data_IF_978201806136
#
_entry.id   IF_978201806136
#
_cell.length_a   1.000
_cell.length_b   1.000
_cell.length_c   1.000
_cell.angle_alpha   90.00
_cell.angle_beta   90.00
_cell.angle_gamma   90.00
#
_symmetry.space_group_name_H-M   'P 1'
#
loop_
_entity.id
_entity.type
_entity.pdbx_description
1 polymer ?
#
# COMPACT_ATOMS: atom_id res chain seq x y z
N UNK A 1 -13.60 20.96 -5.99
CA UNK A 1 -12.23 20.05 -5.75
C UNK A 1 -11.89 18.73 -6.46
N UNK A 2 -10.93 18.90 -7.59
CA UNK A 2 -10.56 17.87 -8.19
C UNK A 2 -9.18 17.26 -7.32
N UNK A 3 -8.70 15.62 -6.81
CA UNK A 3 -7.50 15.00 -6.59
C UNK A 3 -7.33 14.48 -7.31
N UNK A 4 -5.50 14.25 -8.24
CA UNK A 4 -4.91 13.67 -9.21
C UNK A 4 -3.69 13.31 -8.43
N UNK A 5 -3.99 11.81 -8.45
CA UNK A 5 -3.14 10.88 -7.63
C UNK A 5 -2.46 10.27 -8.61
N UNK A 6 -1.07 9.90 -8.68
CA UNK A 6 -0.64 8.57 -9.50
C UNK A 6 0.74 8.60 -8.66
N UNK A 7 1.17 6.81 -9.02
CA UNK A 7 2.41 6.69 -8.46
C UNK A 7 2.59 5.49 -9.03
N UNK A 8 4.36 4.87 -8.13
CA UNK A 8 4.43 3.14 -8.44
C UNK A 8 5.47 3.28 -7.24
N UNK A 9 5.09 2.28 -6.79
CA UNK A 9 6.50 1.08 -5.95
C UNK A 9 6.75 0.07 -6.22
N UNK A 10 8.08 -0.16 -6.68
CA UNK A 10 8.83 -1.23 -7.31
C UNK A 10 9.95 -1.90 -6.27
N UNK A 11 10.22 -2.88 -6.12
CA UNK A 11 11.08 -3.69 -5.38
C UNK A 11 12.33 -4.46 -6.25
N UNK A 12 13.17 -3.90 -6.52
CA UNK A 12 14.23 -5.23 -6.64
C UNK A 12 14.47 -5.87 -5.22
N UNK A 13 14.87 -7.78 -5.32
CA UNK A 13 15.07 -8.11 -3.97
C UNK A 13 16.38 -9.05 -5.22
N UNK A 14 17.07 -9.30 -3.96
CA UNK A 14 18.23 -10.68 -4.05
C UNK A 14 17.98 -11.77 -2.68
N UNK A 15 18.05 -12.93 -3.06
CA UNK A 15 17.40 -13.98 -1.80
C UNK A 15 18.17 -15.05 -2.38
N UNK A 16 18.76 -15.22 -1.26
CA UNK A 16 19.36 -17.04 -0.56
C UNK A 16 19.15 -17.32 -0.11
N UNK A 17 18.18 -18.63 0.19
CA UNK A 17 17.48 -20.17 0.48
C UNK A 17 18.38 -21.20 0.29
N UNK A 18 18.39 -21.67 1.69
CA UNK A 18 18.83 -23.26 2.06
C UNK A 18 18.11 -24.03 2.68
N UNK A 19 18.28 -25.46 2.90
CA UNK A 19 17.66 -26.55 3.05
C UNK A 19 18.33 -27.39 4.14
N UNK A 20 18.08 -28.25 5.37
CA UNK A 20 18.58 -28.72 5.95
C UNK A 20 17.45 -30.17 6.38
N UNK A 21 17.89 -31.42 5.42
CA UNK A 21 17.26 -32.38 5.97
C UNK A 21 16.04 -32.58 4.88
N UNK A 22 15.50 -31.43 4.40
CA UNK A 22 14.30 -31.20 3.46
C UNK A 22 13.17 -31.06 4.59
N UNK A 23 13.50 -30.52 6.11
CA UNK A 23 12.54 -30.51 7.26
C UNK A 23 12.70 -28.80 7.26
N UNK A 24 13.91 -28.67 7.19
CA UNK A 24 13.67 -27.00 7.67
C UNK A 24 14.97 -26.07 6.97
N UNK A 25 13.99 -25.04 6.51
CA UNK A 25 14.33 -24.17 5.23
C UNK A 25 14.72 -22.90 6.28
N UNK A 26 15.58 -22.22 5.75
CA UNK A 26 15.51 -20.66 5.71
C UNK A 26 16.35 -20.00 4.48
N UNK A 27 15.84 -18.47 4.77
CA UNK A 27 16.26 -17.49 3.45
C UNK A 27 15.84 -16.62 4.12
N UNK A 28 16.76 -15.55 3.33
CA UNK A 28 16.94 -14.04 3.45
C UNK A 28 16.91 -13.70 2.15
N UNK A 29 16.60 -12.13 2.18
CA UNK A 29 16.44 -11.22 1.36
C UNK A 29 16.92 -9.20 1.53
N UNK A 30 17.56 -9.36 0.86
CA UNK A 30 17.61 -7.27 1.02
C UNK A 30 16.49 -7.33 -0.65
N UNK A 31 15.50 -6.07 0.21
CA UNK A 31 14.84 -5.32 -1.23
C UNK A 31 15.37 -3.65 -1.18
N UNK A 32 15.71 -3.84 -2.54
CA UNK A 32 15.55 -2.45 -3.09
C UNK A 32 14.60 -1.56 -3.82
N UNK A 33 13.85 -1.03 -2.65
CA UNK A 33 12.58 0.07 -3.28
C UNK A 33 12.80 1.19 -4.07
N UNK A 34 11.87 1.59 -4.99
CA UNK A 34 11.73 2.71 -5.47
C UNK A 34 10.56 3.49 -5.46
N UNK A 35 10.24 4.17 -4.90
CA UNK A 35 8.82 5.13 -5.02
C UNK A 35 8.98 6.25 -5.69
N UNK A 36 7.65 6.54 -6.77
CA UNK A 36 7.65 8.00 -7.38
C UNK A 36 5.93 8.10 -6.79
N UNK A 37 5.52 9.33 -6.51
CA UNK A 37 4.31 9.77 -6.29
C UNK A 37 3.86 11.19 -6.39
N UNK A 38 2.79 11.52 -7.33
CA UNK A 38 2.61 12.74 -8.00
C UNK A 38 1.12 12.92 -7.19
N UNK A 39 0.87 13.97 -6.79
CA UNK A 39 -0.58 14.43 -6.06
C UNK A 39 -0.61 15.99 -7.19
N UNK A 40 -2.02 16.12 -7.80
CA UNK A 40 -2.47 17.67 -8.22
C UNK A 40 -3.77 17.52 -7.47
N UNK A 41 -3.44 18.83 -6.46
CA UNK A 41 -4.91 19.13 -6.12
C UNK A 41 -5.44 20.10 -6.83
N UNK A 42 -6.41 20.79 -7.06
CA UNK A 42 -7.17 21.69 -8.00
C UNK A 42 -8.46 22.01 -7.20
N UNK A 43 -8.55 23.32 -6.78
CA UNK A 43 -9.50 24.06 -6.07
C UNK A 43 -9.99 25.08 -7.48
N UNK A 44 -11.16 25.01 -7.31
CA UNK A 44 -12.10 25.88 -8.45
C UNK A 44 -12.80 26.71 -7.60
N UNK A 45 -13.00 27.66 -7.67
CA UNK A 45 -14.01 28.59 -7.53
C UNK A 45 -14.81 29.60 -8.74
N UNK A 46 -15.78 29.39 -8.88
CA UNK A 46 -16.73 30.18 -9.66
C UNK A 46 -17.90 30.78 -9.42
N UNK A 47 -18.20 32.42 -9.58
CA UNK A 47 -18.73 33.31 -9.11
C UNK A 47 -20.46 32.84 -10.09
N UNK A 48 -21.18 32.66 -9.37
CA UNK A 48 -22.83 32.09 -9.93
C UNK A 48 -23.63 33.23 -10.33
N UNK A 49 -23.68 34.35 -9.21
CA UNK A 49 -24.97 35.22 -8.74
C UNK A 49 -24.19 36.37 -9.29
N UNK A 50 -22.83 37.10 -9.86
CA UNK A 50 -22.13 38.33 -10.16
C UNK A 50 -22.45 39.26 -8.98
N UNK A 51 -22.50 39.11 -7.78
CA UNK A 51 -22.40 39.78 -6.87
C UNK A 51 -20.93 40.48 -6.72
N UNK A 52 -19.60 39.41 -7.16
CA UNK A 52 -18.28 39.96 -6.73
C UNK A 52 -17.96 40.85 -8.06
N UNK A 53 -18.21 42.54 -7.86
CA UNK A 53 -17.06 43.26 -8.85
C UNK A 53 -16.15 42.69 -9.79
N UNK A 54 -16.62 42.24 -11.07
CA UNK A 54 -15.37 41.98 -11.77
C UNK A 54 -14.26 40.82 -11.57
N UNK A 55 -15.06 39.88 -10.45
CA UNK A 55 -14.42 38.80 -10.76
C UNK A 55 -15.35 37.14 -10.95
N UNK A 56 -14.80 36.39 -12.05
CA UNK A 56 -15.53 35.11 -12.82
C UNK A 56 -15.40 34.27 -11.88
N UNK A 57 -13.89 33.59 -11.68
CA UNK A 57 -13.46 32.37 -11.07
C UNK A 57 -11.81 32.71 -11.29
N UNK A 58 -11.46 31.49 -9.68
CA UNK A 58 -10.33 31.04 -10.28
C UNK A 58 -9.41 29.90 -10.34
N UNK A 59 -9.00 28.90 -10.59
CA UNK A 59 -8.44 28.03 -10.04
C UNK A 59 -7.20 27.86 -9.20
N UNK A 60 -7.10 27.25 -8.38
CA UNK A 60 -5.75 27.11 -6.99
C UNK A 60 -5.52 25.60 -7.31
N UNK A 61 -3.54 25.52 -8.05
CA UNK A 61 -3.35 24.20 -8.21
C UNK A 61 -2.02 23.98 -7.60
N UNK A 62 -2.23 22.62 -6.50
CA UNK A 62 -0.88 22.78 -5.71
C UNK A 62 -0.87 21.06 -6.42
N UNK A 63 0.86 21.43 -7.10
CA UNK A 63 1.46 20.25 -7.45
C UNK A 63 2.69 19.80 -6.16
N UNK A 64 2.61 18.14 -5.94
CA UNK A 64 3.69 17.51 -5.03
C UNK A 64 3.89 16.44 -5.72
N UNK A 65 5.26 16.00 -5.88
CA UNK A 65 6.41 15.26 -6.32
C UNK A 65 6.86 14.45 -5.10
N UNK A 66 6.74 13.08 -5.05
CA UNK A 66 7.72 12.23 -4.18
C UNK A 66 8.54 11.39 -4.54
N UNK A 67 9.70 11.33 -4.91
CA UNK A 67 10.75 10.05 -4.95
C UNK A 67 11.76 10.11 -4.72
N UNK A 68 12.10 8.31 -4.49
CA UNK A 68 12.86 8.20 -3.78
C UNK A 68 13.28 6.50 -3.39
N UNK A 69 14.10 6.02 -2.94
CA UNK A 69 14.82 4.97 -2.98
C UNK A 69 15.29 3.86 -1.80
N UNK A 70 14.50 3.60 -1.16
CA UNK A 70 15.01 2.82 0.39
C UNK A 70 15.60 0.97 0.01
N UNK A 71 15.79 0.49 1.34
CA UNK A 71 16.16 -0.37 1.17
C UNK A 71 15.68 -1.91 3.04
N UNK A 72 15.30 -2.48 2.58
CA UNK A 72 14.93 -3.72 3.82
C UNK A 72 15.63 -4.77 3.54
N UNK A 73 15.27 -5.64 4.70
CA UNK A 73 16.04 -6.58 4.95
C UNK A 73 15.00 -7.70 5.38
N UNK A 74 14.77 -8.91 4.60
CA UNK A 74 13.69 -9.75 5.36
C UNK A 74 14.41 -11.43 5.45
N UNK A 75 13.84 -12.16 6.48
CA UNK A 75 14.51 -13.17 7.01
C UNK A 75 13.09 -14.07 7.36
N UNK A 76 13.64 -15.17 6.89
CA UNK A 76 12.23 -16.16 6.69
C UNK A 76 12.96 -17.53 7.29
N UNK A 77 11.70 -18.45 8.17
CA UNK A 77 12.19 -19.57 8.12
C UNK A 77 10.80 -20.71 8.08
N UNK A 78 10.99 -21.81 7.28
CA UNK A 78 9.76 -22.66 7.56
C UNK A 78 10.34 -24.16 7.99
N UNK A 79 9.17 -24.54 8.97
CA UNK A 79 9.68 -26.39 9.52
C UNK A 79 8.16 -26.88 9.02
N UNK A 80 9.07 -27.83 8.43
CA UNK A 80 8.11 -28.93 7.57
C UNK A 80 8.23 -30.61 8.95
N UNK A 81 7.47 -30.64 9.94
CA UNK A 81 7.61 -31.65 10.71
C UNK A 81 7.07 -32.99 10.39
N UNK A 82 6.04 -32.77 9.56
CA UNK A 82 5.52 -34.12 8.61
C UNK A 82 5.25 -33.54 7.30
N UNK A 83 5.20 -34.67 6.46
CA UNK A 83 5.12 -34.65 5.17
C UNK A 83 3.69 -33.39 4.54
N UNK A 84 2.49 -33.54 5.56
CA UNK A 84 1.42 -33.06 4.93
C UNK A 84 1.34 -31.32 5.80
N UNK A 85 2.31 -31.07 6.85
CA UNK A 85 2.64 -29.76 7.58
C UNK A 85 3.53 -29.04 7.90
N UNK A 86 3.19 -27.90 7.10
CA UNK A 86 4.05 -26.74 7.44
C UNK A 86 4.05 -25.54 8.14
N UNK A 87 4.95 -24.88 8.73
CA UNK A 87 4.80 -23.76 9.62
C UNK A 87 5.72 -23.34 9.30
N UNK A 88 5.51 -21.78 9.14
CA UNK A 88 6.76 -20.56 8.88
C UNK A 88 6.46 -19.56 9.56
N UNK A 89 7.35 -18.89 9.42
CA UNK A 89 7.75 -17.04 10.35
C UNK A 89 8.40 -16.31 9.53
N UNK A 90 8.29 -15.11 9.37
CA UNK A 90 9.29 -14.66 8.74
C UNK A 90 8.91 -12.88 9.42
N UNK A 91 10.20 -11.99 9.07
CA UNK A 91 10.30 -10.91 9.78
C UNK A 91 11.01 -10.43 8.84
N UNK A 92 10.46 -8.40 8.23
CA UNK A 92 10.89 -7.92 7.49
C UNK A 92 11.16 -6.54 8.24
N UNK A 93 12.52 -5.80 8.49
CA UNK A 93 12.88 -4.80 8.85
C UNK A 93 12.01 -3.56 8.01
N UNK A 94 11.76 -2.27 8.91
CA UNK A 94 11.30 -1.34 8.16
C UNK A 94 12.29 -1.06 6.65
N UNK A 95 11.34 -0.93 6.20
CA UNK A 95 12.02 0.18 4.65
C UNK A 95 12.80 1.50 5.19
N UNK A 96 13.69 1.96 4.71
CA UNK A 96 14.85 2.81 5.10
C UNK A 96 14.53 3.64 3.98
N UNK A 97 13.97 4.71 3.65
CA UNK A 97 14.03 5.43 2.44
C UNK A 97 14.05 6.94 2.64
N UNK A 98 14.79 7.14 1.53
CA UNK A 98 15.45 8.66 1.19
C UNK A 98 14.55 9.12 0.14
N UNK A 99 14.10 10.00 0.70
CA UNK A 99 12.96 10.71 -0.72
C UNK A 99 13.21 12.34 -0.54
N UNK A 100 13.03 12.94 -1.92
CA UNK A 100 12.88 13.70 -2.31
C UNK A 100 11.41 14.38 -2.50
N UNK A 101 10.91 15.56 -2.12
CA UNK A 101 10.07 16.34 -1.99
C UNK A 101 10.08 17.48 -2.70
N UNK A 102 9.43 17.91 -3.63
CA UNK A 102 9.37 19.48 -4.73
C UNK A 102 7.61 19.55 -5.17
N UNK A 103 7.76 20.78 -4.32
CA UNK A 103 6.03 21.45 -4.52
C UNK A 103 6.02 22.68 -4.87
N UNK A 104 4.78 23.06 -5.58
CA UNK A 104 5.13 24.07 -6.08
C UNK A 104 3.52 24.60 -6.39
N UNK A 105 3.05 25.78 -6.75
CA UNK A 105 1.66 26.21 -6.55
C UNK A 105 1.35 27.09 -7.69
N UNK A 106 0.17 26.85 -8.52
CA UNK A 106 -0.23 27.64 -9.28
C UNK A 106 -1.37 28.21 -9.42
N UNK A 107 -2.00 29.53 -9.70
CA UNK A 107 -3.09 30.01 -9.54
C UNK A 107 -3.69 31.28 -10.77
N UNK A 108 -4.81 30.33 -11.45
CA UNK A 108 -5.29 31.27 -12.46
C UNK A 108 -6.39 31.87 -12.26
N UNK A 109 -6.34 33.47 -12.40
CA UNK A 109 -7.78 34.26 -12.67
C UNK A 109 -8.73 34.85 -13.57
N UNK A 110 -9.79 34.96 -13.46
CA UNK A 110 -10.35 35.01 -14.99
C UNK A 110 -11.62 36.24 -13.87
N UNK A 111 -11.48 37.08 -15.13
CA UNK A 111 -12.59 38.30 -14.89
C UNK A 111 -13.63 38.19 -15.62
N UNK A 112 -14.49 39.28 -15.22
CA UNK A 112 -15.72 39.55 -15.80
C UNK A 112 -15.55 40.53 -17.67
N UNK A 113 -14.18 41.29 -17.23
CA UNK A 113 -13.87 41.99 -18.52
C UNK A 113 -13.35 41.36 -19.48
N UNK A 114 -13.11 39.67 -19.22
CA UNK A 114 -12.16 38.92 -20.33
C UNK A 114 -10.71 38.54 -19.82
N UNK A 115 -10.55 39.62 -19.04
CA UNK A 115 -8.93 39.57 -18.83
C UNK A 115 -8.82 38.23 -17.86
N UNK A 116 -7.52 37.62 -18.20
CA UNK A 116 -6.96 36.40 -17.34
C UNK A 116 -5.50 37.09 -16.94
N UNK A 117 -4.76 36.30 -15.71
CA UNK A 117 -3.83 36.27 -15.12
C UNK A 117 -3.59 34.73 -14.37
N UNK A 118 -2.08 34.46 -14.59
CA UNK A 118 -1.49 33.32 -13.89
C UNK A 118 -0.23 33.93 -12.98
N UNK A 119 -0.17 33.25 -12.44
CA UNK A 119 1.00 33.32 -11.08
C UNK A 119 1.46 31.80 -10.70
N UNK A 120 2.90 31.41 -10.36
CA UNK A 120 3.10 30.46 -10.40
C UNK A 120 4.22 30.73 -8.77
N UNK A 121 4.20 29.89 -7.91
CA UNK A 121 5.51 30.28 -6.39
C UNK A 121 6.70 29.50 -7.45
N UNK A 122 7.81 29.41 -6.86
CA UNK A 122 9.36 29.04 -7.04
C UNK A 122 9.03 27.53 -7.03
N UNK A 123 9.57 26.35 -7.71
CA UNK A 123 9.95 25.54 -6.81
C UNK A 123 10.40 25.01 -5.91
N UNK A 124 9.46 24.74 -4.40
CA UNK A 124 10.02 24.24 -3.00
C UNK A 124 10.86 22.62 -3.24
N UNK A 125 11.97 22.38 -2.96
CA UNK A 125 12.68 20.76 -2.65
C UNK A 125 13.36 20.78 -1.37
N UNK A 126 12.90 20.06 -0.87
CA UNK A 126 13.56 19.56 0.11
C UNK A 126 14.06 17.95 0.18
N UNK A 127 14.89 17.18 1.05
CA UNK A 127 14.66 15.88 1.31
C UNK A 127 14.70 15.42 3.00
N UNK A 128 14.38 14.09 3.36
CA UNK A 128 14.07 13.46 4.14
C UNK A 128 13.79 12.26 3.90
N UNK A 129 14.01 11.40 5.07
CA UNK A 129 13.99 9.54 5.37
C UNK A 129 12.58 9.54 5.78
N UNK A 130 12.06 8.20 5.79
CA UNK A 130 11.00 7.91 5.60
C UNK A 130 11.20 6.20 6.49
N UNK A 131 10.83 5.91 7.49
CA UNK A 131 10.74 4.30 8.05
C UNK A 131 9.46 3.82 8.15
N UNK A 132 9.68 2.57 7.67
CA UNK A 132 8.02 2.05 7.50
C UNK A 132 8.23 1.44 8.90
N UNK A 133 7.16 0.68 8.85
CA UNK A 133 6.56 -0.48 9.79
C UNK A 133 7.76 -2.03 9.94
N UNK A 134 8.04 -1.99 11.13
CA UNK A 134 8.22 -3.44 11.29
C UNK A 134 7.30 -4.31 11.12
N UNK A 135 7.74 -5.38 9.94
CA UNK A 135 6.47 -6.28 9.82
C UNK A 135 6.92 -7.79 10.35
N UNK A 136 5.94 -9.20 10.78
CA UNK A 136 6.18 -10.04 11.08
C UNK A 136 4.81 -10.86 10.77
N UNK A 137 5.40 -12.00 10.44
CA UNK A 137 4.53 -12.70 9.75
C UNK A 137 4.62 -14.40 10.26
N UNK A 138 3.43 -15.02 10.39
CA UNK A 138 3.80 -16.78 10.74
C UNK A 138 2.56 -17.31 9.95
N UNK A 139 2.67 -18.39 9.62
CA UNK A 139 1.49 -19.42 8.79
C UNK A 139 2.01 -20.74 8.83
N UNK A 140 0.92 -21.28 8.58
CA UNK A 140 0.60 -22.67 8.93
C UNK A 140 0.09 -23.28 7.65
N UNK A 141 0.05 -24.57 7.12
CA UNK A 141 -0.19 -24.84 5.83
C UNK A 141 -0.39 -26.47 6.17
N UNK A 142 -1.50 -27.11 5.39
CA UNK A 142 -1.81 -28.59 5.78
C UNK A 142 -1.37 -28.99 3.84
N UNK A 143 -0.99 -29.73 3.19
CA UNK A 143 -0.32 -29.89 2.12
C UNK A 143 -1.01 -31.28 1.61
N UNK A 144 -1.73 -31.84 0.82
CA UNK A 144 -2.09 -33.08 0.24
C UNK A 144 -1.12 -33.47 -1.51
N UNK A 145 -0.11 -34.39 -1.46
CA UNK A 145 -0.11 -34.39 -2.84
C UNK A 145 -1.56 -34.96 -4.06
N UNK A 146 -2.41 -35.38 -3.27
CA UNK A 146 -3.70 -35.82 -3.89
C UNK A 146 -4.78 -35.07 -4.21
N UNK A 147 -5.05 -33.69 -3.23
CA UNK A 147 -6.05 -32.92 -3.20
C UNK A 147 -5.44 -32.07 -2.75
N UNK A 148 -4.25 -31.28 -2.76
CA UNK A 148 -4.17 -29.60 -2.62
C UNK A 148 -3.89 -29.15 -1.31
N UNK A 149 -4.23 -27.80 -0.86
CA UNK A 149 -3.49 -27.46 -0.20
C UNK A 149 -4.55 -26.18 0.67
N UNK A 150 -4.36 -25.91 2.28
CA UNK A 150 -4.91 -25.43 3.25
C UNK A 150 -3.58 -24.33 3.41
N UNK A 151 -3.97 -23.00 3.51
CA UNK A 151 -3.51 -22.52 4.88
C UNK A 151 -3.77 -21.08 5.64
N UNK A 152 -3.34 -20.84 6.61
CA UNK A 152 -3.62 -19.70 7.37
C UNK A 152 -2.80 -19.05 7.79
N UNK A 153 -2.28 -17.71 7.33
CA UNK A 153 -1.18 -16.42 7.77
C UNK A 153 -2.06 -15.68 8.63
N UNK A 154 -0.80 -14.99 9.43
CA UNK A 154 -1.31 -14.40 10.10
C UNK A 154 0.18 -12.74 10.21
N UNK A 155 -0.02 -11.95 10.06
CA UNK A 155 0.75 -10.82 9.80
C UNK A 155 0.22 -9.54 10.91
N UNK A 156 1.85 -9.02 11.84
CA UNK A 156 1.57 -8.37 12.37
C UNK A 156 2.88 -7.12 11.93
N UNK A 157 1.78 -5.85 11.64
CA UNK A 157 2.59 -4.59 11.30
C UNK A 157 2.39 -3.76 12.29
N UNK A 158 3.40 -2.69 13.14
CA UNK A 158 3.31 -2.09 14.30
C UNK A 158 3.23 -0.15 13.38
N UNK A 159 2.43 0.62 13.15
CA UNK A 159 2.41 1.48 12.51
C UNK A 159 2.62 2.65 12.94
N UNK A 160 3.12 2.41 14.78
CA UNK A 160 3.23 3.67 15.46
C UNK A 160 4.50 3.62 15.41
N UNK A 161 5.34 2.73 15.16
CA UNK A 161 6.27 3.29 14.61
C UNK A 161 7.19 3.37 13.60
N UNK A 162 6.35 4.07 12.99
CA UNK A 162 6.84 4.81 11.57
C UNK A 162 7.28 6.10 11.83
N UNK A 163 8.34 6.39 11.26
CA UNK A 163 9.28 8.16 11.60
C UNK A 163 9.72 8.85 10.37
N UNK A 164 9.34 9.89 10.14
CA UNK A 164 9.96 10.96 9.18
C UNK A 164 11.36 10.89 10.51
N UNK A 165 12.36 11.62 9.38
CA UNK A 165 13.71 11.74 10.21
C UNK A 165 14.12 13.27 8.94
N UNK A 166 14.68 14.26 9.72
CA UNK A 166 15.82 15.14 8.62
C UNK A 166 16.84 14.51 8.19
N UNK A 167 16.27 15.12 6.90
CA UNK A 167 17.29 14.98 5.39
C UNK A 167 18.23 16.04 5.10
N UNK A 168 18.80 16.29 4.00
CA UNK A 168 19.56 17.52 3.52
C UNK A 168 18.73 18.69 3.53
N UNK A 169 18.78 19.42 4.88
CA UNK A 169 17.80 20.61 4.73
C UNK A 169 17.43 21.03 5.81
N UNK A 170 17.67 20.45 7.25
CA UNK A 170 16.78 20.67 8.43
C UNK A 170 15.58 20.57 8.69
N UNK A 171 14.92 20.08 8.57
CA UNK A 171 13.67 20.16 8.40
C UNK A 171 12.99 19.29 9.78
N UNK A 172 12.77 19.54 10.53
CA UNK A 172 12.40 18.44 11.75
C UNK A 172 10.59 18.04 11.45
N UNK A 173 11.04 16.85 12.17
CA UNK A 173 9.47 16.02 11.98
C UNK A 173 9.02 15.65 13.47
N UNK A 174 9.21 16.34 14.57
CA UNK A 174 8.91 16.06 15.81
C UNK A 174 7.11 16.13 15.53
N UNK A 175 6.72 17.26 15.67
CA UNK A 175 5.01 17.45 15.62
C UNK A 175 4.33 16.00 14.86
N UNK A 176 5.09 15.60 13.52
CA UNK A 176 4.14 14.56 12.58
C UNK A 176 4.75 13.16 13.12
N UNK A 177 5.83 13.13 14.16
CA UNK A 177 5.84 11.54 14.39
C UNK A 177 5.51 11.73 15.86
N UNK A 178 5.21 12.65 16.49
CA UNK A 178 4.29 12.50 17.70
C UNK A 178 2.53 12.35 17.70
N UNK A 179 2.10 12.94 15.76
CA UNK A 179 0.83 12.41 15.66
C UNK A 179 0.81 11.23 15.06
N UNK A 180 1.73 10.83 14.36
CA UNK A 180 1.97 8.93 13.82
C UNK A 180 1.93 8.43 15.22
N UNK A 181 3.01 8.43 16.47
CA UNK A 181 2.36 7.67 17.10
C UNK A 181 0.85 7.90 18.00
N UNK A 182 0.48 8.85 17.85
CA UNK A 182 -0.89 8.99 18.73
C UNK A 182 -1.84 8.59 17.85
N UNK A 183 -1.65 8.64 16.64
CA UNK A 183 -2.94 8.19 15.49
C UNK A 183 -2.60 6.69 15.16
N UNK A 184 -1.82 6.32 14.95
CA UNK A 184 -1.47 5.08 14.53
C UNK A 184 -0.74 3.80 15.69
N UNK A 185 -1.71 2.36 15.45
CA UNK A 185 -1.58 1.38 16.55
C UNK A 185 -0.78 0.35 15.66
N UNK A 186 -0.60 -0.55 16.23
CA UNK A 186 -0.43 -2.22 15.78
C UNK A 186 -1.83 -2.56 14.99
N UNK A 187 -1.58 -3.34 13.69
CA UNK A 187 -2.53 -3.93 12.68
C UNK A 187 -2.05 -5.58 12.58
N UNK A 188 -3.56 -6.32 13.12
CA UNK A 188 -2.83 -7.54 13.04
C UNK A 188 -3.94 -8.06 11.89
N UNK A 189 -3.10 -8.82 10.49
CA UNK A 189 -4.02 -9.53 9.35
C UNK A 189 -4.03 -10.26 9.44
N UNK A 190 -5.09 -11.18 9.01
CA UNK A 190 -5.27 -12.50 9.06
C UNK A 190 -5.65 -12.74 7.66
N UNK A 191 -5.10 -14.37 6.90
CA UNK A 191 -5.19 -14.85 5.40
C UNK A 191 -5.46 -16.41 5.55
N UNK A 192 -6.91 -16.82 4.72
CA UNK A 192 -6.82 -18.16 4.74
C UNK A 192 -6.95 -18.34 3.11
N UNK A 193 -6.80 -19.15 2.73
CA UNK A 193 -6.40 -20.07 0.98
C UNK A 193 -6.68 -21.31 1.41
N UNK A 194 -7.23 -21.43 0.01
CA UNK A 194 -7.07 -23.60 -0.32
C UNK A 194 -6.63 -23.35 -1.66
N UNK A 195 -6.19 -24.64 -1.88
CA UNK A 195 -6.52 -24.73 -3.58
C UNK A 195 -6.56 -26.80 -2.94
N UNK A 196 -7.97 -26.71 -4.27
CA UNK A 196 -8.18 -27.85 -4.70
C UNK A 196 -7.34 -28.55 -6.11
N UNK A 197 -6.64 -29.57 -6.25
CA UNK A 197 -5.85 -29.93 -7.11
C UNK A 197 -7.07 -31.29 -7.72
N UNK A 198 -7.51 -31.18 -8.87
CA UNK A 198 -8.64 -31.80 -9.83
C UNK A 198 -7.72 -32.35 -11.48
N UNK A 199 -7.03 -33.36 -10.90
CA UNK A 199 -5.85 -33.38 -12.19
C UNK A 199 -4.87 -32.76 -12.71
N UNK A 200 -5.33 -32.35 -13.82
CA UNK A 200 -4.62 -31.07 -14.43
C UNK A 200 -5.40 -29.65 -13.70
N UNK A 201 -6.21 -29.41 -13.50
CA UNK A 201 -6.90 -28.37 -12.92
C UNK A 201 -6.74 -28.20 -11.60
N UNK A 202 -6.66 -26.98 -11.19
CA UNK A 202 -6.83 -26.35 -9.98
C UNK A 202 -7.57 -25.54 -9.93
N UNK A 203 -8.23 -25.20 -8.66
CA UNK A 203 -9.13 -24.35 -8.38
C UNK A 203 -8.50 -23.76 -6.53
N UNK A 204 -8.88 -22.86 -6.93
CA UNK A 204 -8.09 -21.61 -5.52
C UNK A 204 -9.48 -21.16 -5.28
N UNK A 205 -9.49 -20.83 -3.83
CA UNK A 205 -10.26 -19.59 -3.34
C UNK A 205 -9.44 -19.13 -1.88
N UNK A 206 -9.72 -17.83 -1.85
CA UNK A 206 -9.09 -17.36 -0.23
C UNK A 206 -9.94 -16.11 -0.01
N UNK A 207 -9.65 -15.70 1.51
CA UNK A 207 -10.18 -14.62 2.26
C UNK A 207 -8.86 -13.61 2.92
N UNK A 208 -9.49 -12.67 2.83
CA UNK A 208 -7.89 -12.08 3.92
C UNK A 208 -8.82 -10.53 4.53
N UNK A 209 -7.99 -10.57 5.69
CA UNK A 209 -8.75 -9.53 6.89
C UNK A 209 -7.78 -8.94 6.54
N UNK A 210 -7.81 -7.46 6.83
CA UNK A 210 -6.58 -6.23 7.14
C UNK A 210 -7.17 -5.36 8.21
N UNK A 211 -6.27 -5.40 9.49
CA UNK A 211 -7.09 -4.84 10.43
C UNK A 211 -6.74 -3.26 9.83
N UNK A 212 -7.50 -2.03 10.65
CA UNK A 212 -7.34 -0.97 10.52
C UNK A 212 -5.91 -0.59 11.20
N UNK A 213 -5.17 0.28 10.69
CA UNK A 213 -3.91 0.88 11.21
C UNK A 213 -4.21 2.17 12.42
N UNK A 214 -5.15 2.61 12.06
CA UNK A 214 -5.56 3.57 13.33
C UNK A 214 -5.68 3.06 14.87
N UNK A 215 -5.62 3.70 15.75
CA UNK A 215 -5.85 3.20 17.35
C UNK A 215 -7.20 3.56 17.18
N UNK A 216 -7.62 2.34 18.49
CA UNK A 216 -9.04 2.42 18.69
C UNK A 216 -9.82 4.08 18.91
N UNK A 217 -9.52 5.09 19.18
CA UNK A 217 -9.94 6.85 19.26
C UNK A 217 -10.00 6.94 18.02
N UNK A 218 -9.44 6.69 16.72
CA UNK A 218 -9.27 7.46 16.01
C UNK A 218 -9.77 5.96 15.00
N UNK A 219 -10.14 4.98 14.77
CA UNK A 219 -10.95 3.78 14.66
C UNK A 219 -11.68 3.99 13.47
N UNK A 220 -12.83 4.99 13.59
CA UNK A 220 -13.73 5.50 12.83
C UNK A 220 -13.62 5.77 11.58
N UNK A 221 -11.77 6.17 11.52
CA UNK A 221 -11.54 6.57 9.63
C UNK A 221 -11.00 5.73 8.75
N UNK A 222 -11.18 4.22 9.19
CA UNK A 222 -10.35 3.24 8.26
C UNK A 222 -11.81 2.23 8.41
N UNK A 223 -12.35 1.26 7.90
CA UNK A 223 -12.73 0.22 8.29
C UNK A 223 -11.69 -0.73 8.10
N UNK A 224 -11.92 -2.12 8.62
CA UNK A 224 -11.23 -3.22 8.26
C UNK A 224 -11.46 -3.46 6.75
N UNK A 225 -9.88 -3.52 5.94
CA UNK A 225 -10.34 -3.95 4.69
C UNK A 225 -10.34 -5.85 4.17
N UNK A 226 -11.69 -6.09 3.60
CA UNK A 226 -12.03 -7.70 3.23
C UNK A 226 -11.34 -8.23 1.94
N UNK A 227 -10.83 -8.91 1.44
CA UNK A 227 -10.74 -9.16 0.17
C UNK A 227 -10.86 -10.66 -0.05
N UNK A 228 -11.29 -10.84 -1.11
CA UNK A 228 -12.31 -12.11 -1.85
C UNK A 228 -11.55 -12.49 -2.47
N UNK A 229 -10.99 -13.66 -2.74
CA UNK A 229 -10.20 -14.15 -3.74
C UNK A 229 -10.26 -15.56 -4.32
N UNK A 230 -10.58 -15.85 -5.50
CA UNK A 230 -10.89 -16.72 -6.52
C UNK A 230 -9.94 -17.38 -7.56
N UNK A 231 -9.33 -18.26 -8.00
CA UNK A 231 -8.13 -18.57 -9.59
C UNK A 231 -9.11 -20.04 -9.82
N UNK A 232 -8.44 -19.95 -10.94
CA UNK A 232 -8.63 -21.80 -11.55
C UNK A 232 -7.03 -21.76 -12.50
N UNK A 233 -6.48 -22.54 -12.38
CA UNK A 233 -5.11 -23.19 -12.98
C UNK A 233 -5.53 -24.60 -13.77
N UNK A 234 -4.83 -24.47 -14.78
CA UNK A 234 -4.08 -25.40 -15.57
C UNK A 234 -3.05 -25.80 -15.65
N UNK A 235 -2.65 -26.90 -15.52
CA UNK A 235 -1.07 -27.50 -15.53
C UNK A 235 -0.65 -28.66 -15.87
N UNK A 236 0.17 -28.73 -17.11
CA UNK A 236 0.70 -29.71 -17.93
C UNK A 236 2.13 -29.99 -17.65
N UNK A 237 2.84 -30.97 -18.01
CA UNK A 237 4.42 -31.56 -17.88
C UNK A 237 5.14 -30.37 -18.30
N UNK A 238 4.76 -29.51 -19.65
CA UNK A 238 5.94 -28.45 -20.16
C UNK A 238 5.18 -27.28 -20.08
N UNK A 239 3.99 -26.87 -19.64
CA UNK A 239 2.84 -25.37 -19.28
C UNK A 239 2.38 -25.53 -18.17
N UNK A 240 1.70 -24.39 -17.87
CA UNK A 240 0.77 -23.97 -16.64
C UNK A 240 0.32 -22.64 -17.72
N UNK A 241 -0.82 -22.58 -16.98
CA UNK A 241 -1.78 -21.18 -17.16
C UNK A 241 -2.41 -21.09 -15.99
N UNK A 242 -2.34 -19.58 -15.31
CA UNK A 242 -3.59 -19.65 -14.28
C UNK A 242 -3.63 -18.37 -14.10
N UNK A 243 -5.50 -18.19 -14.02
CA UNK A 243 -6.13 -16.77 -13.89
C UNK A 243 -6.52 -16.64 -11.98
N UNK A 244 -7.02 -15.88 -11.74
CA UNK A 244 -7.18 -15.15 -10.19
C UNK A 244 -7.66 -13.87 -10.28
N UNK A 245 -9.01 -13.93 -9.80
CA UNK A 245 -9.53 -12.58 -10.15
C UNK A 245 -9.62 -11.99 -7.75
N UNK A 246 -9.53 -11.18 -7.34
CA UNK A 246 -9.57 -10.33 -6.35
C UNK A 246 -10.59 -9.72 -5.96
N UNK A 247 -11.01 -9.14 -5.09
CA UNK A 247 -12.26 -8.05 -4.73
C UNK A 247 -12.05 -7.52 -3.58
N UNK A 248 -11.33 -6.41 -3.05
CA UNK A 248 -10.77 -5.65 -2.30
C UNK A 248 -12.11 -4.64 -1.90
N UNK A 249 -12.44 -5.05 -0.18
CA UNK A 249 -13.52 -3.81 0.32
C UNK A 249 -13.08 -3.25 1.29
N UNK A 250 -13.51 -1.82 1.38
CA UNK A 250 -13.22 -1.17 2.65
C UNK A 250 -13.75 0.57 2.47
N UNK A 251 -13.78 0.75 3.30
CA UNK A 251 -14.60 2.26 3.81
C UNK A 251 -13.56 3.00 4.15
N UNK A 252 -13.61 4.48 4.06
CA UNK A 252 -12.40 5.50 4.56
C UNK A 252 -13.15 6.98 4.94
N UNK A 253 -13.31 7.16 6.27
CA UNK A 253 -13.83 8.72 6.64
C UNK A 253 -12.72 9.49 6.50
N UNK A 254 -12.70 10.93 5.55
CA UNK A 254 -12.29 12.38 6.13
C UNK A 254 -12.84 12.86 6.01
N UNK A 255 -12.43 14.32 6.51
CA UNK A 255 -12.92 15.24 7.09
C UNK A 255 -12.54 16.29 5.39
N UNK A 256 -14.34 16.21 5.08
CA UNK A 256 -14.10 17.74 3.77
C UNK A 256 -13.46 18.81 4.17
N UNK A 257 -13.39 19.55 5.01
CA UNK A 257 -12.40 21.06 5.66
C UNK A 257 -11.77 20.43 6.82
N UNK A 258 -10.58 21.16 7.49
CA UNK A 258 -10.09 21.08 8.14
C UNK A 258 -10.24 21.30 9.68
N UNK A 259 -11.61 22.16 9.40
CA UNK A 259 -12.24 22.74 10.65
C UNK A 259 -13.84 22.33 10.41
N UNK A 260 -13.94 21.48 10.15
CA UNK A 260 -15.80 20.42 10.13
C UNK A 260 -15.18 19.31 10.78
N UNK A 261 -16.17 18.82 12.25
CA UNK A 261 -15.84 17.64 12.92
C UNK A 261 -16.48 16.77 11.54
N UNK A 262 -17.18 16.77 11.16
CA UNK A 262 -18.04 16.17 10.22
C UNK A 262 -16.93 14.83 8.95
N UNK A 263 -17.65 13.52 9.49
CA UNK A 263 -16.81 12.61 8.46
C UNK A 263 -17.63 12.28 7.09
N UNK A 264 -16.68 12.57 5.89
CA UNK A 264 -17.70 11.65 4.66
C UNK A 264 -17.11 10.53 4.78
N UNK A 265 -18.09 9.46 4.10
CA UNK A 265 -17.65 8.20 4.04
C UNK A 265 -17.47 7.80 2.59
N UNK A 266 -16.20 7.05 2.33
CA UNK A 266 -15.79 7.19 0.77
C UNK A 266 -15.60 5.48 0.79
N UNK A 267 -16.82 4.85 0.20
CA UNK A 267 -16.67 3.13 -0.29
C UNK A 267 -15.80 3.07 -1.16
N UNK A 268 -15.07 2.33 -0.85
CA UNK A 268 -13.73 1.69 -1.96
C UNK A 268 -14.01 0.61 -2.63
N UNK A 269 -13.68 -0.23 -3.94
CA UNK A 269 -13.85 -1.53 -4.32
C UNK A 269 -12.42 -1.45 -5.44
N UNK A 270 -11.57 -2.34 -4.76
CA UNK A 270 -10.59 -2.59 -5.99
C UNK A 270 -10.72 -4.14 -6.56
N UNK A 271 -10.64 -4.34 -7.95
CA UNK A 271 -11.11 -5.53 -8.55
C UNK A 271 -9.31 -5.95 -9.11
N UNK A 272 -9.01 -6.88 -8.97
CA UNK A 272 -7.62 -6.93 -10.13
C UNK A 272 -7.65 -8.64 -10.65
N UNK A 273 -7.00 -8.61 -11.56
CA UNK A 273 -7.35 -10.02 -12.61
C UNK A 273 -5.79 -10.14 -12.71
N UNK A 274 -5.74 -11.38 -12.72
CA UNK A 274 -4.47 -11.98 -13.06
C UNK A 274 -4.22 -12.71 -13.89
N UNK A 275 -3.28 -13.01 -15.21
CA UNK A 275 -3.03 -14.07 -15.75
C UNK A 275 -1.69 -14.17 -15.55
N UNK A 276 -1.16 -15.90 -15.38
CA UNK A 276 0.40 -15.92 -14.93
C UNK A 276 0.40 -17.35 -16.56
N UNK A 277 1.48 -17.58 -17.32
CA UNK A 277 1.73 -18.38 -17.64
C UNK A 277 3.10 -18.64 -17.41
N UNK A 278 3.54 -20.12 -17.92
CA UNK A 278 4.70 -20.29 -17.30
C UNK A 278 5.14 -21.71 -18.40
N UNK A 279 6.50 -21.96 -18.39
CA UNK A 279 6.72 -22.83 -19.22
C UNK A 279 8.09 -23.44 -18.08
N UNK A 280 8.06 -24.84 -18.48
CA UNK A 280 8.91 -26.07 -17.27
C UNK A 280 9.95 -26.69 -18.72
N UNK A 281 11.08 -26.71 -18.66
CA UNK A 281 12.29 -26.84 -19.52
C UNK A 281 12.71 -28.63 -18.66
#
# INVERSE_FOLDING_TARGET
NTIDTKGSLGEYFFSVAGNYAHKFYIGASLGIQRINYELTRTHTEVEEDNNIYDFHSFDFTEYEDHSGTGFNFKLGAIYKPVEFLRIGASVQTPTFFKLEYNWYNTMNSNFDDGSSYSASSDIQTFSYRLSTPFRFNSGIALTSQKWGMISFDYERVDYEFMQLKEGDGGVQFTPENDSISMVFGAANNYRVGGELKLGQFYVRGGFALYESPYKSRYDERQSVREIYSGGFGYRENSFFVDFAFSRALWQEKTPIFSTLSDLTTSDFTQNKFIITAGFRF
#
